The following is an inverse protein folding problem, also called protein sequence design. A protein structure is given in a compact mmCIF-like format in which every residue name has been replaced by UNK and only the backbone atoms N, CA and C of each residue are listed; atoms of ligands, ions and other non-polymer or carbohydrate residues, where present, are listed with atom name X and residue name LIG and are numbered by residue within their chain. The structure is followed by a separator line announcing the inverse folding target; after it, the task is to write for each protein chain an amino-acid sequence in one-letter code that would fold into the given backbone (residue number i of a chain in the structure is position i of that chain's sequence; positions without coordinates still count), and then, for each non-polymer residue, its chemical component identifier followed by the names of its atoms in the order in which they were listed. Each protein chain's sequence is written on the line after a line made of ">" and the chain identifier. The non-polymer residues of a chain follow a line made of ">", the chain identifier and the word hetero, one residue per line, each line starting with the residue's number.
data_IF_798376051444
#
_entry.id   IF_798376051444
#
_cell.length_a   1.000
_cell.length_b   1.000
_cell.length_c   1.000
_cell.angle_alpha   90.00
_cell.angle_beta   90.00
_cell.angle_gamma   90.00
#
_symmetry.space_group_name_H-M   'P 1'
#
loop_
_entity.id
_entity.type
_entity.pdbx_description
1 polymer ?
#
# COMPACT_ATOMS: atom_id res chain seq x y z
N UNK A 1 -26.32 9.78 13.71
CA UNK A 1 -26.95 9.49 12.23
C UNK A 1 -25.94 8.43 11.72
N UNK A 2 -26.79 7.33 11.33
CA UNK A 2 -26.06 6.20 10.20
C UNK A 2 -26.42 6.92 8.73
N UNK A 3 -25.12 7.28 8.63
CA UNK A 3 -24.98 7.56 7.46
C UNK A 3 -25.40 6.51 6.48
N UNK A 4 -26.43 6.70 5.81
CA UNK A 4 -26.72 5.16 4.41
C UNK A 4 -25.43 5.38 3.56
N UNK A 5 -24.78 4.50 3.15
CA UNK A 5 -23.88 4.83 2.19
C UNK A 5 -24.50 4.34 1.21
N UNK A 6 -24.40 5.09 0.04
CA UNK A 6 -25.11 3.76 -1.18
C UNK A 6 -24.07 3.23 -1.74
N UNK A 7 -24.39 1.94 -1.92
CA UNK A 7 -23.60 0.78 -3.12
C UNK A 7 -24.06 1.08 -4.20
N UNK A 8 -22.83 0.84 -5.08
CA UNK A 8 -23.02 0.83 -6.65
C UNK A 8 -23.30 -0.03 -6.89
N UNK A 9 -23.63 -0.52 -8.33
CA UNK A 9 -24.04 -1.83 -9.09
C UNK A 9 -22.12 -2.64 -8.79
N UNK A 10 -22.75 -4.08 -8.35
CA UNK A 10 -21.70 -4.67 -7.89
C UNK A 10 -20.68 -4.07 -7.04
N UNK A 11 -21.35 -3.58 -5.67
CA UNK A 11 -20.22 -3.15 -4.86
C UNK A 11 -20.96 -4.11 -3.02
N UNK A 12 -19.83 -4.34 -2.97
CA UNK A 12 -19.92 -4.47 -1.12
C UNK A 12 -19.61 -4.35 -0.16
N UNK A 13 -19.67 -4.37 0.89
CA UNK A 13 -18.82 -4.25 2.18
C UNK A 13 -18.53 -5.07 2.68
N UNK A 14 -16.98 -5.16 2.52
CA UNK A 14 -16.12 -6.27 3.55
C UNK A 14 -15.80 -4.95 4.61
N UNK A 15 -15.40 -5.99 5.63
CA UNK A 15 -14.95 -5.36 7.16
C UNK A 15 -13.52 -6.84 7.40
N UNK A 16 -12.46 -6.00 7.80
CA UNK A 16 -11.40 -6.05 8.13
C UNK A 16 -11.71 -6.52 9.93
N UNK A 17 -11.74 -7.68 10.40
CA UNK A 17 -11.99 -7.99 11.84
C UNK A 17 -10.94 -7.57 12.40
N UNK A 18 -10.05 -7.50 12.28
CA UNK A 18 -8.63 -6.84 13.27
C UNK A 18 -8.86 -5.87 13.43
N UNK A 19 -9.07 -4.47 12.69
CA UNK A 19 -9.54 -3.01 12.89
C UNK A 19 -10.55 -2.67 13.04
N UNK A 20 -11.54 -3.10 12.77
CA UNK A 20 -13.24 -2.91 12.86
C UNK A 20 -13.20 -1.82 11.39
N UNK A 21 -12.59 -1.95 10.44
CA UNK A 21 -12.46 -0.89 9.59
C UNK A 21 -13.24 -1.81 8.11
N UNK A 22 -14.38 -1.10 8.09
CA UNK A 22 -15.14 -1.49 6.21
C UNK A 22 -15.05 -0.92 5.25
N UNK A 23 -15.01 -1.46 4.42
CA UNK A 23 -14.44 -1.23 3.41
C UNK A 23 -15.13 -1.71 2.06
N UNK A 24 -15.25 -0.58 1.43
CA UNK A 24 -16.41 -0.79 -0.38
C UNK A 24 -15.36 -1.91 -1.19
N UNK A 25 -15.54 -2.87 -1.87
CA UNK A 25 -15.32 -3.46 -2.62
C UNK A 25 -15.78 -4.26 -3.99
N UNK A 26 -15.09 -4.05 -5.12
CA UNK A 26 -16.34 -4.64 -6.29
C UNK A 26 -15.63 -5.44 -6.67
N UNK A 27 -15.95 -6.83 -6.94
CA UNK A 27 -14.97 -8.03 -7.49
C UNK A 27 -14.59 -8.06 -8.80
N UNK A 28 -15.30 -7.23 -9.68
CA UNK A 28 -15.15 -7.01 -11.13
C UNK A 28 -13.85 -5.67 -11.32
N UNK A 29 -13.78 -4.66 -10.05
CA UNK A 29 -13.19 -3.61 -10.29
C UNK A 29 -11.81 -3.45 -9.34
N UNK A 30 -11.66 -3.95 -8.24
CA UNK A 30 -10.94 -4.69 -7.47
C UNK A 30 -11.32 -4.82 -5.91
N UNK A 31 -11.07 -5.72 -5.18
CA UNK A 31 -10.58 -6.64 -4.03
C UNK A 31 -9.31 -6.10 -3.55
N UNK A 32 -9.49 -6.00 -2.45
CA UNK A 32 -7.72 -5.57 -1.46
C UNK A 32 -7.01 -7.24 -1.39
N UNK A 33 -5.99 -6.81 -1.19
CA UNK A 33 -5.41 -8.09 -1.51
C UNK A 33 -4.45 -8.29 -0.03
N UNK A 34 -3.95 -9.16 0.02
CA UNK A 34 -3.35 -9.43 1.41
C UNK A 34 -1.99 -8.70 1.45
N UNK A 35 -1.52 -8.49 0.12
CA UNK A 35 -0.30 -7.47 0.38
C UNK A 35 -0.45 -5.73 0.83
N UNK A 36 -2.28 -6.19 0.66
CA UNK A 36 -2.26 -4.30 1.61
C UNK A 36 -2.25 -4.40 3.19
N UNK A 37 -3.40 -5.76 3.64
CA UNK A 37 -2.91 -6.44 4.96
C UNK A 37 -1.55 -6.20 5.16
N UNK A 38 -0.78 -7.00 4.93
CA UNK A 38 0.45 -7.08 5.32
C UNK A 38 1.24 -6.07 5.28
N UNK A 39 0.90 -4.76 4.16
CA UNK A 39 2.06 -3.45 3.97
C UNK A 39 1.43 -3.26 5.20
N UNK A 40 0.37 -2.76 5.48
CA UNK A 40 -0.50 -1.93 6.48
C UNK A 40 0.29 -2.34 7.99
N UNK A 41 0.53 -3.86 8.19
CA UNK A 41 1.06 -4.51 9.69
C UNK A 41 2.25 -3.94 9.44
N UNK A 42 3.39 -4.07 8.48
CA UNK A 42 4.72 -3.89 7.64
C UNK A 42 5.16 -2.69 8.57
N UNK A 43 4.14 -1.18 8.15
CA UNK A 43 4.05 0.00 8.12
C UNK A 43 4.60 0.69 9.85
N UNK A 44 5.27 0.86 10.49
CA UNK A 44 5.55 1.19 11.75
C UNK A 44 5.01 3.13 11.67
N UNK A 45 4.60 3.15 11.74
CA UNK A 45 3.68 4.53 11.47
C UNK A 45 4.01 5.00 13.19
N UNK A 46 4.23 6.87 12.85
CA UNK A 46 4.59 7.14 14.34
C UNK A 46 2.73 7.64 14.95
N UNK A 47 2.98 7.41 16.34
CA UNK A 47 1.57 7.57 17.19
C UNK A 47 1.22 9.00 17.00
N UNK A 48 1.18 9.73 16.44
CA UNK A 48 1.29 11.66 16.82
C UNK A 48 0.29 12.21 15.68
N UNK A 49 -0.39 13.06 16.34
CA UNK A 49 -1.33 14.15 15.23
C UNK A 49 -0.39 14.67 14.39
N UNK A 50 0.97 15.31 14.74
CA UNK A 50 1.68 16.08 13.82
C UNK A 50 2.13 14.67 12.41
N UNK A 51 1.64 13.57 12.61
CA UNK A 51 2.61 12.65 11.65
C UNK A 51 1.53 12.96 10.42
N UNK A 52 2.43 12.70 9.28
CA UNK A 52 1.52 13.15 7.80
C UNK A 52 2.38 12.09 6.79
N UNK A 53 1.17 11.03 6.71
CA UNK A 53 1.25 9.88 5.70
C UNK A 53 0.86 10.14 4.50
N UNK A 54 1.36 9.44 3.70
CA UNK A 54 0.70 9.69 1.87
C UNK A 54 1.17 8.09 1.18
N UNK A 55 -0.47 7.50 0.87
CA UNK A 55 -0.32 6.12 0.39
C UNK A 55 -1.01 6.40 -0.92
N UNK A 56 0.06 5.68 -1.48
CA UNK A 56 0.43 5.84 -3.12
C UNK A 56 -0.18 4.82 -3.68
N UNK A 57 -0.80 4.87 -4.71
CA UNK A 57 -1.71 3.55 -5.60
C UNK A 57 -2.37 3.17 -4.55
N UNK A 58 -3.13 3.93 -3.96
CA UNK A 58 -4.27 3.65 -3.13
C UNK A 58 -5.42 2.51 -3.16
N UNK A 59 -6.17 2.56 -4.37
CA UNK A 59 -6.53 1.72 -4.87
C UNK A 59 -7.87 1.85 -4.31
N UNK A 60 -9.26 1.24 -3.49
CA UNK A 60 -9.78 1.37 -2.95
C UNK A 60 -9.58 1.90 -1.73
N UNK A 61 -8.25 2.29 -1.10
CA UNK A 61 -8.13 2.82 0.32
C UNK A 61 -7.34 1.80 1.23
N UNK A 62 -7.56 1.19 1.21
CA UNK A 62 -7.35 -0.46 2.18
C UNK A 62 -6.56 0.24 2.90
N UNK A 63 -4.42 0.05 2.14
CA UNK A 63 -3.80 0.58 3.16
C UNK A 63 -3.67 1.67 4.24
N UNK A 64 -4.24 2.69 3.73
CA UNK A 64 -4.70 4.40 4.30
C UNK A 64 -5.65 4.10 4.92
N UNK A 65 -6.43 3.00 4.88
CA UNK A 65 -7.72 3.00 6.29
C UNK A 65 -7.00 1.89 7.16
N UNK A 66 -6.05 0.76 6.86
CA UNK A 66 -6.08 0.00 8.13
C UNK A 66 -4.65 0.56 8.81
N UNK A 67 -3.94 1.17 8.39
CA UNK A 67 -3.11 2.29 8.70
C UNK A 67 -3.26 3.25 9.60
N UNK A 68 -4.51 3.92 9.46
CA UNK A 68 -5.01 4.78 10.50
C UNK A 68 -5.33 4.58 11.77
N UNK A 69 -5.43 3.36 11.92
CA UNK A 69 -6.33 2.64 13.78
C UNK A 69 -4.26 3.02 14.14
N UNK A 70 -3.04 3.32 13.37
CA UNK A 70 -1.99 2.87 14.01
C UNK A 70 -1.38 4.53 14.24
N UNK A 71 -2.08 5.30 13.91
CA UNK A 71 -1.27 6.70 13.91
C UNK A 71 -3.38 8.11 14.52
N UNK A 72 -2.70 8.37 14.88
CA UNK A 72 -3.62 10.00 15.19
C UNK A 72 -2.86 11.12 14.14
N UNK A 73 -2.37 10.88 13.27
CA UNK A 73 -1.96 11.90 11.94
C UNK A 73 -2.55 12.28 10.82
N UNK A 74 -2.19 12.47 9.93
CA UNK A 74 -3.05 12.87 9.26
C UNK A 74 -2.84 11.90 7.68
N UNK A 75 -3.75 10.99 7.20
CA UNK A 75 -3.39 10.21 5.68
C UNK A 75 -3.76 10.67 4.82
N UNK A 76 -2.96 11.06 3.68
CA UNK A 76 -3.45 11.04 2.20
C UNK A 76 -3.39 10.11 1.22
N UNK A 77 -4.59 9.31 0.29
CA UNK A 77 -4.51 8.38 -0.12
C UNK A 77 -4.70 9.45 -2.01
N UNK A 78 -3.75 8.59 -2.51
CA UNK A 78 -3.57 8.88 -3.74
C UNK A 78 -3.75 7.76 -4.63
N UNK A 79 -4.82 7.81 -5.90
CA UNK A 79 -5.61 7.02 -6.79
C UNK A 79 -5.66 7.88 -7.73
N UNK A 80 -5.32 7.19 -9.13
CA UNK A 80 -5.58 7.82 -10.80
C UNK A 80 -6.85 7.48 -11.02
N UNK A 81 -7.17 6.63 -10.78
CA UNK A 81 -8.51 5.99 -10.94
C UNK A 81 -9.90 6.23 -10.29
N UNK A 82 -10.54 6.88 -11.33
CA UNK A 82 -12.24 7.76 -10.78
C UNK A 82 -13.07 7.02 -9.74
N UNK A 83 -13.10 5.61 -10.58
CA UNK A 83 -13.99 4.16 -9.68
C UNK A 83 -13.05 4.07 -8.47
N UNK A 84 -12.25 3.76 -8.32
CA UNK A 84 -11.37 3.06 -6.83
C UNK A 84 -11.13 4.43 -5.90
N UNK A 85 -10.79 6.13 -6.41
CA UNK A 85 -11.08 7.21 -5.39
C UNK A 85 -12.57 7.23 -5.27
N UNK A 86 -13.32 7.05 -6.09
CA UNK A 86 -14.48 7.05 -5.38
C UNK A 86 -14.84 6.14 -3.93
N UNK A 87 -14.77 4.78 -4.24
CA UNK A 87 -14.59 3.54 -3.29
C UNK A 87 -13.56 4.04 -2.23
N UNK A 88 -12.45 4.55 -2.41
CA UNK A 88 -11.83 5.07 -1.05
C UNK A 88 -12.50 6.36 -0.44
N UNK A 89 -13.00 7.11 -1.09
CA UNK A 89 -13.59 8.52 -0.25
C UNK A 89 -14.65 7.42 0.22
N UNK A 90 -15.48 6.89 0.19
CA UNK A 90 -16.96 6.52 0.59
C UNK A 90 -16.45 5.51 1.82
N UNK A 91 -15.00 4.72 1.32
CA UNK A 91 -15.17 3.99 2.74
C UNK A 91 -14.52 4.62 3.56
N UNK A 92 -13.99 6.00 3.51
CA UNK A 92 -13.46 6.76 4.34
C UNK A 92 -14.69 6.85 5.45
N UNK A 93 -15.87 7.98 4.57
CA UNK A 93 -17.34 8.26 5.15
C UNK A 93 -17.80 7.12 6.17
N UNK A 94 -17.56 6.11 5.33
CA UNK A 94 -18.11 4.56 6.34
C UNK A 94 -17.53 4.56 7.32
N UNK A 95 -16.31 4.77 7.83
CA UNK A 95 -15.78 4.96 8.99
C UNK A 95 -15.53 5.94 9.47
N UNK A 96 -15.94 6.88 9.51
CA UNK A 96 -15.66 8.26 10.12
C UNK A 96 -14.84 8.72 10.04
N UNK A 97 -13.72 8.66 9.08
CA UNK A 97 -12.56 9.04 8.96
C UNK A 97 -12.06 10.21 8.07
N UNK A 98 -13.08 11.26 7.53
CA UNK A 98 -13.07 12.09 6.64
C UNK A 98 -11.98 13.30 7.60
N UNK A 99 -12.08 13.54 8.62
CA UNK A 99 -11.26 14.30 9.19
C UNK A 99 -9.83 13.62 9.25
N UNK A 100 -9.57 12.63 8.92
CA UNK A 100 -8.25 12.02 9.11
C UNK A 100 -7.62 11.51 8.25
N UNK A 101 -8.50 11.20 6.95
CA UNK A 101 -8.46 10.58 5.79
C UNK A 101 -8.77 11.47 4.63
N UNK A 102 -8.14 12.22 3.46
CA UNK A 102 -8.29 12.82 2.47
C UNK A 102 -7.89 11.81 1.04
N UNK A 103 -9.15 11.79 0.25
CA UNK A 103 -8.54 10.82 -1.27
C UNK A 103 -8.59 11.72 -2.28
N UNK A 104 -6.92 11.60 -2.87
CA UNK A 104 -6.92 12.39 -4.23
C UNK A 104 -7.03 11.60 -5.27
N UNK A 105 -8.06 11.64 -6.14
CA UNK A 105 -8.25 11.49 -7.50
C UNK A 105 -7.31 12.20 -8.51
N UNK A 106 -5.50 11.92 -8.57
CA UNK A 106 -4.54 12.29 -9.20
C UNK A 106 -4.01 11.06 -9.71
N UNK A 107 -2.64 11.73 -10.49
CA UNK A 107 -2.05 10.82 -11.04
C UNK A 107 -0.75 11.29 -9.86
N UNK A 108 -0.04 9.88 -9.54
CA UNK A 108 1.21 10.36 -8.30
C UNK A 108 2.33 11.30 -9.20
N UNK A 109 2.37 11.18 -10.19
CA UNK A 109 3.57 12.22 -10.36
C UNK A 109 3.44 13.99 -10.34
N UNK A 110 1.53 13.79 -10.05
CA UNK A 110 1.71 15.21 -9.60
C UNK A 110 1.34 15.44 -7.71
N UNK A 111 2.04 14.80 -7.34
CA UNK A 111 1.74 14.73 -6.02
C UNK A 111 2.45 15.93 -5.24
N UNK A 112 3.10 16.48 -5.81
CA UNK A 112 3.81 17.70 -5.27
C UNK A 112 3.17 18.99 -5.55
N UNK A 113 2.24 19.07 -6.89
CA UNK A 113 1.26 19.99 -6.75
C UNK A 113 0.20 20.21 -5.49
N UNK A 114 0.21 18.91 -4.76
CA UNK A 114 -0.70 18.70 -3.74
C UNK A 114 -0.58 18.61 -2.09
N UNK A 115 1.00 18.78 -2.33
CA UNK A 115 2.20 17.94 -0.92
C UNK A 115 3.18 19.27 -1.15
N UNK A 116 3.51 19.37 0.20
CA UNK A 116 4.41 20.35 -0.06
C UNK A 116 5.92 19.58 0.16
N UNK A 117 7.09 19.67 -0.99
CA UNK A 117 8.23 18.86 -1.31
C UNK A 117 9.07 18.43 0.33
N UNK A 118 9.17 17.15 0.34
CA UNK A 118 10.62 17.09 1.83
C UNK A 118 9.36 17.39 2.73
N UNK A 119 8.16 17.02 2.91
CA UNK A 119 7.40 17.47 4.26
C UNK A 119 6.92 16.17 4.62
N UNK A 120 6.63 15.03 4.23
CA UNK A 120 5.89 13.87 4.92
C UNK A 120 6.31 12.95 5.46
N UNK A 121 6.19 12.49 6.91
CA UNK A 121 6.72 11.40 7.82
C UNK A 121 6.90 10.48 6.94
N UNK A 122 5.92 9.26 6.51
CA UNK A 122 5.91 7.98 5.74
C UNK A 122 5.02 8.33 4.48
N UNK A 123 5.56 7.15 3.58
CA UNK A 123 5.11 6.81 2.11
C UNK A 123 4.87 5.68 2.33
N UNK A 124 3.67 5.19 1.63
CA UNK A 124 3.21 3.21 1.81
C UNK A 124 3.00 3.44 0.29
N UNK A 125 3.25 2.26 -0.33
CA UNK A 125 2.61 2.30 -1.62
C UNK A 125 3.03 0.84 -1.73
N UNK A 126 1.65 0.24 -2.29
CA UNK A 126 1.54 -0.97 -3.10
C UNK A 126 1.47 -0.96 -4.64
N UNK A 127 2.27 -0.77 -5.55
CA UNK A 127 2.26 -0.42 -6.34
C UNK A 127 1.81 -1.19 -8.32
N UNK A 128 0.88 -1.35 -8.92
CA UNK A 128 1.18 -2.28 -9.90
C UNK A 128 2.50 -2.91 -10.02
N UNK A 129 2.60 -4.78 -10.22
CA UNK A 129 3.57 -5.37 -10.24
C UNK A 129 4.39 -5.50 -11.62
N UNK A 130 3.61 -5.23 -12.64
CA UNK A 130 4.32 -6.01 -14.03
C UNK A 130 4.55 -4.98 -14.53
N UNK A 131 5.30 -5.06 -14.85
CA UNK A 131 6.24 -3.90 -16.12
C UNK A 131 5.54 -4.50 -17.67
N UNK A 132 5.08 -3.02 -18.06
CA UNK A 132 4.08 -3.25 -19.37
C UNK A 132 5.05 -3.33 -20.66
N UNK A 133 5.68 -4.69 -20.77
CA UNK A 133 6.23 -5.36 -21.92
C UNK A 133 5.34 -6.05 -22.82
N UNK A 134 5.30 -5.49 -23.97
CA UNK A 134 4.02 -6.07 -25.16
C UNK A 134 4.13 -7.68 -25.30
N UNK A 135 4.73 -8.35 -24.31
CA UNK A 135 4.51 -9.71 -24.17
C UNK A 135 3.52 -9.95 -23.20
N UNK A 136 3.18 -9.06 -22.10
CA UNK A 136 2.38 -9.18 -20.85
C UNK A 136 0.97 -9.60 -21.19
N UNK A 137 0.13 -10.87 -20.70
CA UNK A 137 -1.15 -11.01 -20.82
C UNK A 137 -1.99 -9.58 -20.25
N UNK A 138 -2.48 -8.94 -20.78
CA UNK A 138 -2.71 -8.01 -20.39
C UNK A 138 -4.58 -8.23 -20.43
N UNK A 139 -4.90 -8.53 -19.06
CA UNK A 139 -6.11 -8.58 -18.43
C UNK A 139 -7.25 -7.87 -19.53
N UNK A 140 -8.44 -8.51 -20.03
CA UNK A 140 -9.42 -7.86 -20.65
C UNK A 140 -10.00 -6.39 -20.10
N UNK A 141 -9.77 -6.58 -18.32
CA UNK A 141 -10.51 -5.56 -18.02
C UNK A 141 -9.49 -4.42 -17.83
N UNK A 142 -9.86 -3.42 -17.92
CA UNK A 142 -9.18 -2.28 -18.11
C UNK A 142 -8.72 -1.89 -16.50
N UNK A 143 -9.77 -2.18 -15.51
CA UNK A 143 -8.97 -1.27 -14.41
C UNK A 143 -8.09 -2.28 -13.42
N UNK A 144 -8.74 -3.28 -13.92
CA UNK A 144 -7.22 -4.91 -13.27
C UNK A 144 -6.04 -4.65 -14.06
N UNK A 145 -6.22 -4.14 -15.12
CA UNK A 145 -4.99 -3.63 -15.90
C UNK A 145 -3.77 -2.94 -15.40
N UNK A 146 -5.04 -1.62 -15.15
CA UNK A 146 -4.27 -0.52 -14.81
C UNK A 146 -3.28 -0.87 -13.28
N UNK A 147 -3.98 -1.57 -12.25
CA UNK A 147 -3.59 -1.87 -11.17
C UNK A 147 -2.85 -3.52 -11.43
N UNK A 148 -2.54 -3.35 -12.02
CA UNK A 148 -1.67 -5.37 -12.18
C UNK A 148 -0.43 -4.40 -12.71
N UNK A 149 -0.37 -3.71 -14.00
CA UNK A 149 0.90 -3.03 -15.14
C UNK A 149 1.13 -2.17 -14.57
N UNK A 150 2.33 -1.70 -15.22
CA UNK A 150 3.08 -0.24 -15.11
C UNK A 150 2.59 0.41 -16.15
N UNK A 151 1.38 0.56 -16.50
CA UNK A 151 0.64 1.58 -17.80
C UNK A 151 0.85 2.67 -17.64
N UNK A 152 0.57 3.36 -16.09
CA UNK A 152 0.39 4.62 -15.96
C UNK A 152 1.77 5.04 -15.17
N UNK A 153 2.19 4.19 -14.60
CA UNK A 153 3.44 4.67 -13.55
C UNK A 153 4.75 3.21 -13.59
N UNK A 154 5.89 3.34 -13.52
CA UNK A 154 6.64 2.33 -13.59
C UNK A 154 7.27 2.58 -11.73
N UNK A 155 8.39 1.93 -11.56
CA UNK A 155 9.21 1.62 -10.66
C UNK A 155 9.86 3.06 -10.13
N UNK A 156 10.75 3.21 -10.57
CA UNK A 156 10.97 4.67 -11.05
C UNK A 156 10.78 5.91 -10.18
N UNK A 157 9.47 5.99 -11.03
CA UNK A 157 8.48 7.44 -10.85
C UNK A 157 7.98 6.91 -9.67
N UNK A 158 7.55 6.04 -8.88
CA UNK A 158 6.91 5.32 -7.56
C UNK A 158 7.73 5.95 -6.66
N UNK A 159 9.28 5.65 -6.80
CA UNK A 159 10.85 5.60 -5.51
C UNK A 159 10.77 6.80 -5.83
N UNK A 160 11.09 7.76 -6.52
CA UNK A 160 11.20 8.60 -7.24
C UNK A 160 10.37 10.19 -6.16
N UNK A 161 9.11 9.69 -6.40
CA UNK A 161 8.12 10.25 -6.25
C UNK A 161 8.09 10.07 -4.35
N UNK A 162 8.07 8.87 -4.02
CA UNK A 162 8.16 8.88 -2.42
C UNK A 162 9.79 9.41 -2.02
N UNK A 163 10.52 9.80 -2.05
CA UNK A 163 12.02 10.06 -2.24
C UNK A 163 11.42 11.78 -2.28
N UNK A 164 10.83 12.21 -3.15
CA UNK A 164 10.83 13.79 -3.54
C UNK A 164 9.53 14.30 -1.85
N UNK A 165 8.45 13.14 -1.74
CA UNK A 165 7.56 13.53 -1.15
C UNK A 165 8.26 13.54 0.65
N UNK A 166 9.12 12.36 1.00
CA UNK A 166 9.72 12.45 2.32
C UNK A 166 10.18 13.19 2.90
N UNK A 167 10.44 14.11 3.73
CA UNK A 167 11.02 14.48 4.99
C UNK A 167 12.51 14.06 4.94
N UNK A 168 13.54 14.51 5.26
CA UNK A 168 14.54 13.75 6.16
C UNK A 168 14.14 13.05 7.40
N UNK A 169 14.92 11.89 7.01
CA UNK A 169 14.67 10.67 7.78
C UNK A 169 12.63 9.98 7.61
N UNK A 170 12.08 10.74 7.21
CA UNK A 170 10.98 10.30 6.69
C UNK A 170 11.62 8.49 5.93
N UNK A 171 10.34 7.56 6.27
CA UNK A 171 10.05 6.31 5.82
C UNK A 171 9.12 5.75 4.66
N UNK A 172 9.59 5.24 3.89
CA UNK A 172 8.83 4.65 2.94
C UNK A 172 8.66 3.32 3.24
N UNK A 173 7.61 2.85 3.18
CA UNK A 173 7.27 1.24 3.24
C UNK A 173 6.58 1.01 1.79
N UNK A 174 6.95 -0.27 1.03
CA UNK A 174 6.71 -0.84 0.05
C UNK A 174 6.41 -2.60 -0.09
N UNK A 175 5.59 -2.62 -1.05
CA UNK A 175 5.39 -4.53 -1.13
C UNK A 175 5.66 -4.23 -2.83
N UNK A 176 5.70 -5.53 -3.10
CA UNK A 176 6.16 -5.87 -4.32
C UNK A 176 6.66 -7.02 -4.23
N UNK A 177 6.99 -7.82 -6.15
CA UNK A 177 7.65 -9.34 -5.96
C UNK A 177 8.43 -9.27 -5.76
N UNK A 178 9.71 -10.85 -5.30
CA UNK A 178 10.82 -10.91 -5.17
C UNK A 178 11.99 -10.38 -6.54
N UNK A 179 11.13 -11.03 -7.56
CA UNK A 179 12.16 -10.41 -8.96
C UNK A 179 12.41 -9.13 -9.21
N UNK A 180 11.54 -8.23 -8.53
CA UNK A 180 11.61 -7.29 -9.03
C UNK A 180 12.67 -6.44 -7.64
N UNK A 181 13.14 -7.41 -6.76
CA UNK A 181 14.09 -6.82 -5.29
C UNK A 181 15.13 -6.15 -6.21
N UNK A 182 16.28 -6.53 -6.66
CA UNK A 182 17.13 -5.52 -7.65
C UNK A 182 16.94 -4.42 -8.03
N UNK A 183 15.78 -4.23 -9.06
CA UNK A 183 15.48 -2.66 -9.24
C UNK A 183 14.86 -1.72 -8.30
N UNK A 184 14.21 -2.96 -7.21
CA UNK A 184 14.24 -1.73 -6.20
C UNK A 184 14.99 -1.01 -5.19
N UNK A 185 16.22 -1.96 -5.36
CA UNK A 185 16.94 -1.59 -4.30
C UNK A 185 17.73 -0.66 -5.55
N UNK A 186 18.52 -0.37 -6.41
CA UNK A 186 18.87 0.12 -7.23
C UNK A 186 17.98 1.54 -7.32
N UNK A 187 16.72 1.64 -7.83
CA UNK A 187 16.38 2.99 -7.62
C UNK A 187 16.18 3.43 -6.36
N UNK A 188 15.82 3.05 -5.31
CA UNK A 188 16.12 3.36 -3.70
C UNK A 188 17.66 4.03 -3.82
N UNK A 189 18.80 3.38 -3.80
CA UNK A 189 19.84 4.43 -3.42
C UNK A 189 19.75 5.20 -4.62
N UNK A 190 19.74 5.26 -5.90
CA UNK A 190 19.71 6.57 -6.89
C UNK A 190 18.80 7.46 -6.08
N UNK A 191 17.45 7.25 -5.81
CA UNK A 191 16.80 8.26 -5.19
C UNK A 191 16.86 8.78 -3.64
N UNK A 192 18.15 8.22 -3.04
CA UNK A 192 18.53 8.89 -2.18
C UNK A 192 17.58 8.32 -0.62
N UNK A 193 17.06 7.51 -0.65
CA UNK A 193 16.24 6.14 0.32
C UNK A 193 17.12 4.90 0.28
N UNK A 194 17.44 5.13 1.82
CA UNK A 194 18.53 3.92 2.00
C UNK A 194 17.86 3.03 2.46
N UNK A 195 17.50 1.71 1.90
CA UNK A 195 17.17 0.63 2.11
C UNK A 195 16.95 -0.46 4.17
N UNK A 196 16.20 -0.60 4.81
CA UNK A 196 16.65 -0.70 5.78
C UNK A 196 15.83 -2.22 6.10
N UNK A 197 14.87 -2.09 6.01
CA UNK A 197 14.36 -3.42 6.62
C UNK A 197 13.54 -4.63 5.05
N UNK A 198 13.62 -5.99 5.12
CA UNK A 198 13.28 -6.32 4.15
C UNK A 198 12.46 -7.42 4.49
N UNK A 199 10.78 -8.01 4.07
CA UNK A 199 10.60 -8.97 4.95
C UNK A 199 10.20 -10.13 3.61
N UNK A 200 10.54 -11.54 3.78
CA UNK A 200 10.39 -12.10 2.55
C UNK A 200 8.63 -12.53 2.86
N UNK A 201 7.76 -12.89 2.10
CA UNK A 201 6.80 -13.59 1.89
C UNK A 201 6.50 -14.91 1.11
N UNK A 202 5.82 -16.15 1.78
CA UNK A 202 6.06 -17.64 1.48
C UNK A 202 4.73 -17.92 1.44
N UNK A 203 4.23 -18.54 0.17
CA UNK A 203 3.15 -19.06 0.24
C UNK A 203 2.96 -20.21 0.92
N UNK A 204 3.47 -21.26 0.98
CA UNK A 204 4.24 -22.31 2.30
C UNK A 204 4.73 -22.39 2.18
N UNK A 205 5.67 -23.14 3.69
CA UNK A 205 6.89 -23.91 3.71
C UNK A 205 7.57 -24.39 2.70
N UNK A 206 8.71 -24.60 2.02
CA UNK A 206 9.21 -25.00 0.98
C UNK A 206 8.91 -24.66 -0.17
N UNK A 207 8.13 -23.47 -0.25
CA UNK A 207 8.13 -23.12 -1.60
C UNK A 207 9.00 -21.42 -2.17
N UNK A 208 8.77 -20.76 -3.16
CA UNK A 208 9.94 -19.78 -3.55
C UNK A 208 8.67 -18.29 -2.75
N UNK A 209 9.09 -17.21 -2.34
CA UNK A 209 8.69 -16.46 -2.24
C UNK A 209 8.07 -15.43 -3.43
N UNK A 210 6.66 -15.07 -2.73
CA UNK A 210 6.10 -14.49 -3.85
C UNK A 210 5.65 -12.95 -3.60
N UNK A 211 6.02 -12.36 -2.64
CA UNK A 211 6.07 -11.10 -2.15
C UNK A 211 7.12 -10.64 -1.21
N UNK A 212 7.44 -9.75 -1.41
CA UNK A 212 8.99 -8.70 -0.44
C UNK A 212 7.89 -7.32 0.10
N UNK A 213 7.51 -7.42 1.56
CA UNK A 213 8.20 -6.02 2.05
C UNK A 213 9.40 -5.14 2.04
N UNK A 214 9.36 -4.29 2.18
CA UNK A 214 10.30 -3.82 1.81
C UNK A 214 10.65 -2.13 2.83
N UNK A 215 11.20 -1.19 3.82
CA UNK A 215 11.25 0.17 4.15
C UNK A 215 12.40 0.72 3.25
N UNK A 216 12.53 2.03 3.65
CA UNK A 216 13.72 2.86 2.87
C UNK A 216 13.45 4.21 4.16
N UNK A 217 14.53 4.58 4.29
CA UNK A 217 14.76 5.87 5.23
C UNK A 217 15.41 7.24 4.04
N UNK A 218 14.68 8.04 4.20
CA UNK A 218 14.83 9.24 3.19
C UNK A 218 16.34 9.61 3.86
N UNK A 219 17.70 9.84 2.80
CA UNK A 219 18.85 10.41 3.48
C UNK A 219 19.44 9.47 4.50
N UNK A 220 18.91 8.12 4.63
CA UNK A 220 19.19 7.56 5.85
C UNK A 220 20.96 7.35 5.44
N UNK A 221 21.41 6.56 6.32
CA UNK A 221 23.15 5.21 6.12
C UNK A 221 22.50 4.40 5.38
N UNK A 222 23.48 4.36 4.47
CA UNK A 222 23.08 2.60 3.58
C UNK A 222 23.11 1.97 4.18
N UNK A 223 23.66 1.38 5.51
CA UNK A 223 24.58 0.45 6.09
C UNK A 223 23.39 0.29 7.04
N UNK A 224 23.09 -0.83 8.02
CA UNK A 224 22.11 -1.51 8.51
C UNK A 224 20.61 -2.01 7.79
N UNK A 225 20.97 -2.45 7.37
CA UNK A 225 19.94 -3.14 6.52
C UNK A 225 19.59 -4.32 6.86
N UNK A 226 18.28 -4.80 7.48
CA UNK A 226 17.70 -6.20 8.22
C UNK A 226 17.37 -6.66 7.22
N UNK A 227 17.21 -8.18 7.30
CA UNK A 227 16.51 -9.20 7.21
C UNK A 227 15.41 -10.11 8.22
N UNK A 228 14.13 -9.43 7.91
CA UNK A 228 12.97 -9.95 8.78
C UNK A 228 12.71 -11.30 8.92
N UNK A 229 12.53 -11.77 10.28
CA UNK A 229 11.94 -13.71 9.85
C UNK A 229 11.12 -13.74 9.15
N UNK A 230 10.49 -14.57 8.05
CA UNK A 230 10.05 -14.45 6.85
C UNK A 230 8.41 -14.33 7.47
N UNK A 231 7.63 -14.12 6.48
CA UNK A 231 6.01 -14.60 7.15
C UNK A 231 5.87 -16.06 5.84
N UNK A 232 5.07 -17.17 6.52
CA UNK A 232 4.27 -18.27 5.70
C UNK A 232 2.85 -17.76 5.51
N UNK A 233 2.54 -17.66 4.76
CA UNK A 233 0.91 -17.19 4.12
C UNK A 233 -0.37 -18.36 4.97
N UNK A 234 0.37 -20.15 4.36
CA UNK A 234 -0.79 -21.12 4.90
C UNK A 234 0.44 -22.21 5.43
N UNK A 235 -0.37 -22.66 6.20
CA UNK A 235 -0.05 -24.04 6.48
C UNK A 235 -0.50 -25.25 5.41
N UNK A 236 0.42 -26.21 5.74
CA UNK A 236 0.27 -27.87 5.31
C UNK A 236 -1.04 -28.20 4.59
N UNK A 237 -2.49 -27.16 5.38
CA UNK A 237 -3.86 -27.96 5.13
C UNK A 237 -4.45 -26.43 4.76
N UNK A 238 -3.81 -25.47 3.96
CA UNK A 238 -4.33 -24.84 3.48
C UNK A 238 -5.00 -23.45 4.12
N UNK A 239 -5.16 -23.69 5.96
CA UNK A 239 -4.83 -23.06 6.68
C UNK A 239 -4.39 -21.54 7.16
N UNK A 240 -4.85 -20.12 6.79
CA UNK A 240 -3.82 -19.20 7.44
C UNK A 240 -3.28 -19.31 8.74
N UNK A 241 -1.59 -19.08 8.50
CA UNK A 241 -1.06 -19.73 9.59
C UNK A 241 -1.21 -18.21 10.77
N UNK A 242 -0.65 -19.02 12.19
CA UNK A 242 -0.98 -17.81 12.95
C UNK A 242 -0.49 -16.09 13.06
N UNK A 243 0.59 -16.21 12.72
CA UNK A 243 0.70 -14.69 11.99
C UNK A 243 -0.34 -14.19 11.38
N UNK A 244 -0.63 -14.80 10.07
CA UNK A 244 -1.77 -13.91 9.29
C UNK A 244 -2.91 -13.80 9.84
N UNK A 245 -3.44 -14.90 10.31
CA UNK A 245 -4.81 -14.81 11.50
C UNK A 245 -4.73 -13.33 12.84
N UNK A 246 -3.47 -13.40 12.66
CA UNK A 246 -3.56 -12.03 13.81
C UNK A 246 -3.74 -11.03 13.20
N UNK A 247 -3.00 -10.99 11.87
CA UNK A 247 -3.13 -9.60 10.91
C UNK A 247 -4.92 -9.45 10.52
N UNK A 248 -5.35 -10.35 10.12
CA UNK A 248 -6.92 -10.31 9.16
C UNK A 248 -7.64 -10.07 10.44
N UNK A 249 -7.37 -11.28 11.69
CA UNK A 249 -8.89 -11.17 12.75
C UNK A 249 -8.42 -10.96 13.87
N UNK A 250 -7.27 -10.09 14.37
CA UNK A 250 -6.88 -9.73 15.56
C UNK A 250 -6.44 -10.92 17.10
N UNK A 251 -6.64 -12.09 16.32
CA UNK A 251 -6.95 -13.23 17.33
C UNK A 251 -5.04 -13.83 17.57
#
# INVERSE_FOLDING_TARGET
>A
MDQTIELKQGERIDQLYSSDIKIIQNAEVFSFSLDAVMLADFAQVKQSYKTKIVDLCAGNGAVGLFISKKTHGKIAEVEIQPKLSDMAKRSVTLNNLEKHISVYNIDLKNSLDYFKKESIDHVTVNPPYFANEKESSKNPNPYLAIARHEIKTNLEIVIKTSSDLLKNNGKMYMVHRPDRLLDILNEMQKYRLAPKEIQFVYPKVGRDANMILISGIKDGKLNGLKIKPPIVVYDENDNYTEPVRKMLYGK
#
